data_IF_451144153154
#
_entry.id   IF_451144153154
#
_cell.length_a   1.000
_cell.length_b   1.000
_cell.length_c   1.000
_cell.angle_alpha   90.00
_cell.angle_beta   90.00
_cell.angle_gamma   90.00
#
_symmetry.space_group_name_H-M   'P 1'
#
loop_
_entity.id
_entity.type
_entity.pdbx_description
1 polymer ?
#
# COMPACT_ATOMS: atom_id res chain seq x y z
N UNK A 1 12.62 1.24 -6.71
CA UNK A 1 13.77 1.72 -5.92
C UNK A 1 13.53 3.45 -5.57
N UNK A 2 13.99 3.53 -6.93
CA UNK A 2 14.04 5.36 -6.70
C UNK A 2 12.79 6.41 -6.43
N UNK A 3 11.78 6.14 -7.09
CA UNK A 3 10.42 6.33 -6.00
C UNK A 3 9.90 6.09 -4.57
N UNK A 4 10.48 5.29 -4.00
CA UNK A 4 10.65 5.37 -2.41
C UNK A 4 11.89 6.31 -1.88
N UNK A 5 12.98 6.34 -2.45
CA UNK A 5 13.58 7.05 -1.76
C UNK A 5 13.27 8.65 -1.83
N UNK A 6 13.52 9.21 -3.50
CA UNK A 6 12.96 10.42 -3.40
C UNK A 6 11.51 10.72 -2.80
N UNK A 7 10.38 10.02 -2.04
CA UNK A 7 9.53 9.87 -1.33
C UNK A 7 10.24 10.49 0.07
N UNK A 8 11.05 9.49 0.34
CA UNK A 8 11.48 9.32 1.87
C UNK A 8 12.62 11.16 1.76
N UNK A 9 13.38 11.22 0.65
CA UNK A 9 13.78 12.74 0.95
C UNK A 9 12.98 13.60 0.98
N UNK A 10 12.01 14.22 0.40
CA UNK A 10 10.72 14.86 0.18
C UNK A 10 10.50 14.71 1.67
N UNK A 11 9.94 13.89 2.30
CA UNK A 11 9.99 13.85 3.39
C UNK A 11 10.30 14.20 4.87
N UNK A 12 11.81 13.71 4.48
CA UNK A 12 13.23 14.47 5.34
C UNK A 12 12.62 16.28 5.07
N UNK A 13 13.07 16.42 4.20
CA UNK A 13 13.28 17.81 3.67
C UNK A 13 11.98 18.98 4.57
N UNK A 14 11.33 18.12 4.55
CA UNK A 14 9.42 18.78 5.12
C UNK A 14 9.80 18.97 6.94
N UNK A 15 10.36 17.58 7.37
CA UNK A 15 10.29 17.50 9.17
C UNK A 15 11.74 18.68 9.19
N UNK A 16 12.82 18.56 8.24
CA UNK A 16 13.98 19.41 8.04
C UNK A 16 13.56 21.13 8.26
N UNK A 17 12.56 21.58 7.24
CA UNK A 17 11.79 22.79 7.64
C UNK A 17 11.28 23.43 8.64
N UNK A 18 11.06 22.68 9.21
CA UNK A 18 10.14 22.76 11.11
C UNK A 18 11.33 22.33 12.00
N UNK A 19 12.84 22.54 11.87
CA UNK A 19 13.76 22.19 12.71
C UNK A 19 14.12 21.02 13.59
N UNK A 20 13.53 19.90 12.35
CA UNK A 20 13.76 18.36 13.51
C UNK A 20 14.87 17.72 12.56
N UNK A 21 16.28 17.86 13.20
CA UNK A 21 17.37 16.99 12.68
C UNK A 21 17.09 15.61 11.97
N UNK A 22 16.49 15.75 10.94
CA UNK A 22 16.42 14.70 10.05
C UNK A 22 17.10 14.79 8.37
N UNK A 23 17.82 13.24 7.88
CA UNK A 23 17.96 13.56 6.67
C UNK A 23 17.98 11.96 6.02
N UNK A 24 17.20 11.50 4.47
CA UNK A 24 17.76 10.58 4.50
C UNK A 24 18.85 9.77 4.74
N UNK A 25 20.09 10.48 5.03
CA UNK A 25 21.17 10.00 4.86
C UNK A 25 21.20 9.16 6.62
N UNK A 26 21.00 10.27 7.04
CA UNK A 26 20.79 9.78 8.84
C UNK A 26 19.91 8.93 9.30
N UNK A 27 18.68 8.35 8.62
CA UNK A 27 17.70 7.31 8.65
C UNK A 27 18.45 6.23 8.24
N UNK A 28 19.00 5.97 7.29
CA UNK A 28 20.16 4.48 6.47
C UNK A 28 21.26 4.51 7.72
N UNK A 29 22.02 5.21 7.87
CA UNK A 29 23.08 5.36 9.24
C UNK A 29 22.24 4.72 10.44
N UNK A 30 21.10 5.58 10.75
CA UNK A 30 20.04 4.46 12.08
C UNK A 30 19.79 3.08 11.62
N UNK A 31 19.13 2.76 10.46
CA UNK A 31 18.89 1.39 9.96
C UNK A 31 19.67 0.74 8.93
N UNK A 32 20.88 0.83 8.99
CA UNK A 32 21.44 -0.01 7.83
C UNK A 32 20.99 -1.54 7.85
N UNK A 33 21.14 -1.80 6.14
CA UNK A 33 20.65 -2.90 5.43
C UNK A 33 19.03 -2.65 5.39
N UNK A 34 18.52 -1.85 6.09
CA UNK A 34 16.87 -1.39 6.52
C UNK A 34 16.30 -0.32 5.09
N UNK A 35 14.90 -1.21 4.75
CA UNK A 35 14.00 -0.68 3.63
C UNK A 35 13.29 1.03 4.39
N UNK A 36 13.97 1.66 4.64
CA UNK A 36 13.10 2.79 5.13
C UNK A 36 11.76 2.96 4.93
N UNK A 37 11.05 3.20 6.15
CA UNK A 37 9.44 3.16 6.23
C UNK A 37 9.01 3.81 7.36
N UNK A 38 7.92 4.33 7.12
CA UNK A 38 7.62 5.43 8.89
C UNK A 38 7.47 5.11 9.72
N UNK A 39 7.61 3.46 10.23
CA UNK A 39 8.10 2.90 11.64
C UNK A 39 9.22 3.67 11.66
N UNK A 40 10.58 3.36 10.65
CA UNK A 40 12.08 3.52 10.51
C UNK A 40 12.02 5.67 11.54
N UNK A 41 11.49 6.36 10.50
CA UNK A 41 11.04 7.55 11.22
C UNK A 41 10.15 7.88 12.69
N UNK A 42 9.84 6.97 13.05
CA UNK A 42 8.68 7.09 14.13
C UNK A 42 9.23 6.69 15.73
N UNK A 43 10.43 6.06 15.08
CA UNK A 43 11.59 5.05 16.16
C UNK A 43 12.52 6.84 16.19
N UNK A 44 12.86 6.88 15.24
CA UNK A 44 14.32 8.22 15.06
C UNK A 44 13.95 8.91 15.64
N UNK A 45 12.66 9.66 15.45
CA UNK A 45 12.07 10.70 16.31
C UNK A 45 11.69 10.91 17.20
N UNK A 46 11.31 9.34 18.38
CA UNK A 46 11.46 8.59 19.64
C UNK A 46 12.73 9.04 20.15
N UNK A 47 13.70 8.22 19.59
CA UNK A 47 15.47 7.77 19.98
C UNK A 47 15.99 9.17 20.18
N UNK A 48 15.59 10.56 19.18
CA UNK A 48 15.94 11.76 19.73
C UNK A 48 15.15 12.80 20.08
N UNK A 49 14.49 12.30 21.19
CA UNK A 49 13.65 12.65 22.23
C UNK A 49 12.29 14.70 21.15
N UNK A 50 11.99 13.91 19.74
CA UNK A 50 11.32 14.98 19.38
C UNK A 50 9.92 14.37 19.53
N UNK A 51 9.57 13.33 20.31
CA UNK A 51 7.99 12.75 20.33
C UNK A 51 8.69 11.73 21.58
N UNK A 52 7.66 11.40 22.57
CA UNK A 52 7.60 10.67 23.55
C UNK A 52 7.25 9.56 23.36
N UNK A 53 6.12 9.00 22.23
CA UNK A 53 6.21 7.78 22.06
C UNK A 53 5.89 7.10 20.46
N UNK A 54 5.94 5.56 20.05
CA UNK A 54 5.63 6.02 18.56
C UNK A 54 4.00 6.14 17.88
N UNK A 55 2.91 6.27 18.88
CA UNK A 55 1.62 6.96 18.64
C UNK A 55 1.82 8.57 18.14
N UNK A 56 2.56 9.14 19.26
CA UNK A 56 2.51 10.59 18.94
C UNK A 56 3.36 11.05 17.82
N UNK A 57 4.33 10.34 17.53
CA UNK A 57 5.33 10.74 16.41
C UNK A 57 4.42 10.30 14.70
N UNK A 58 3.05 9.10 14.92
CA UNK A 58 2.26 9.51 13.89
C UNK A 58 1.44 10.50 14.04
N UNK A 59 0.73 10.85 15.35
CA UNK A 59 0.19 11.86 14.58
C UNK A 59 0.41 12.84 14.54
N UNK A 60 1.58 13.75 15.29
CA UNK A 60 1.85 14.65 14.82
C UNK A 60 2.81 15.14 12.97
N UNK A 61 3.37 13.62 12.79
CA UNK A 61 4.42 14.06 11.85
C UNK A 61 4.15 13.09 11.11
N UNK A 62 3.77 11.62 10.83
CA UNK A 62 3.62 10.73 10.14
C UNK A 62 2.58 10.53 9.17
N UNK A 63 1.54 10.98 9.98
CA UNK A 63 -0.11 10.32 9.96
C UNK A 63 0.08 11.07 8.08
N UNK A 64 -1.56 10.22 7.48
CA UNK A 64 -2.04 10.87 6.07
C UNK A 64 -2.24 12.13 6.01
N UNK A 65 -2.63 12.97 7.40
CA UNK A 65 -3.54 14.32 7.90
C UNK A 65 -2.13 15.02 8.28
N UNK A 66 -1.10 14.75 8.18
CA UNK A 66 0.14 15.78 8.51
C UNK A 66 0.83 16.14 7.35
N UNK A 67 1.07 17.40 7.10
CA UNK A 67 1.82 18.60 6.14
C UNK A 67 2.87 18.03 5.79
N UNK A 68 3.52 17.11 6.79
CA UNK A 68 5.01 16.03 6.04
C UNK A 68 4.53 14.73 5.16
N UNK A 69 3.23 14.78 5.35
CA UNK A 69 2.73 13.37 4.51
C UNK A 69 3.43 13.67 2.68
N UNK A 70 3.94 12.45 2.22
CA UNK A 70 4.08 12.90 1.21
C UNK A 70 3.52 11.31 0.60
N UNK A 71 2.44 11.66 -0.35
CA UNK A 71 1.59 10.35 -1.13
C UNK A 71 2.52 10.12 -1.64
N UNK A 72 2.36 8.79 -1.85
CA UNK A 72 2.52 7.59 -2.99
C UNK A 72 1.94 7.38 -4.78
N UNK A 73 2.80 7.41 -5.50
CA UNK A 73 1.95 7.87 -6.83
C UNK A 73 1.38 6.20 -6.79
N UNK A 74 0.07 6.32 -6.70
CA UNK A 74 -0.87 5.43 -7.17
C UNK A 74 -1.28 5.02 -8.10
N UNK A 75 -0.68 3.75 -8.97
CA UNK A 75 -1.03 3.49 -9.84
C UNK A 75 -2.38 2.91 -10.29
N UNK A 76 -3.53 2.96 -10.45
CA UNK A 76 -4.61 2.63 -10.33
C UNK A 76 -4.68 1.02 -11.09
N UNK A 77 -6.16 0.04 -10.43
CA UNK A 77 -5.63 -0.94 -10.67
C UNK A 77 -6.06 -1.80 -12.17
N UNK A 78 -6.48 -0.87 -13.31
CA UNK A 78 -6.44 -1.26 -13.86
C UNK A 78 -4.85 -0.97 -14.68
N UNK A 79 -4.15 -0.13 -14.75
CA UNK A 79 -2.35 0.29 -14.96
C UNK A 79 -1.91 -1.24 -13.98
N UNK A 80 -1.97 -1.49 -13.16
CA UNK A 80 -1.08 -2.70 -12.45
C UNK A 80 -1.65 -3.81 -13.43
N UNK A 81 -3.15 -4.10 -14.02
CA UNK A 81 -3.09 -5.29 -14.70
C UNK A 81 -2.31 -5.10 -15.91
N UNK A 82 -2.51 -3.95 -16.44
CA UNK A 82 -2.14 -3.67 -18.13
C UNK A 82 -0.59 -3.77 -17.54
N UNK A 83 0.25 -3.46 -16.44
CA UNK A 83 2.01 -3.96 -16.52
C UNK A 83 2.21 -4.78 -16.11
N UNK A 84 1.60 -5.45 -15.52
CA UNK A 84 1.46 -7.57 -15.20
C UNK A 84 1.41 -8.29 -16.49
N UNK A 85 0.41 -7.71 -17.68
CA UNK A 85 0.53 -7.60 -19.12
C UNK A 85 1.61 -7.45 -19.97
N UNK A 86 2.18 -6.54 -19.74
CA UNK A 86 3.21 -5.76 -20.57
C UNK A 86 4.63 -7.21 -20.48
N UNK A 87 4.62 -7.35 -19.15
CA UNK A 87 5.68 -8.39 -19.21
C UNK A 87 5.17 -10.04 -18.73
N UNK A 88 4.09 -10.05 -19.40
CA UNK A 88 3.64 -11.30 -20.24
C UNK A 88 3.01 -12.22 -18.33
N UNK A 89 3.22 -11.52 -17.42
CA UNK A 89 2.42 -12.35 -16.12
C UNK A 89 0.85 -12.17 -16.43
N UNK A 90 0.22 -13.05 -15.71
CA UNK A 90 -0.94 -13.53 -15.25
C UNK A 90 -1.59 -12.59 -13.98
N UNK A 91 -2.60 -11.39 -14.07
CA UNK A 91 -2.94 -10.38 -13.11
C UNK A 91 -4.12 -10.85 -12.28
N UNK A 92 -3.80 -11.77 -11.21
CA UNK A 92 -4.46 -11.97 -10.53
C UNK A 92 -4.91 -11.01 -9.25
N UNK A 93 -6.34 -10.81 -8.90
CA UNK A 93 -6.59 -10.19 -8.06
C UNK A 93 -7.04 -10.86 -6.32
N UNK A 94 -5.68 -10.45 -5.72
CA UNK A 94 -5.43 -11.14 -4.41
C UNK A 94 -6.84 -10.69 -3.29
N UNK A 95 -7.29 -11.72 -2.52
CA UNK A 95 -7.91 -11.23 -1.27
C UNK A 95 -8.66 -10.39 -1.04
N UNK A 96 -9.74 -10.38 -2.43
CA UNK A 96 -10.76 -9.33 -2.66
C UNK A 96 -11.54 -9.23 -1.49
N UNK A 97 -11.72 -10.21 -0.27
CA UNK A 97 -12.88 -10.03 1.07
C UNK A 97 -12.11 -8.45 1.73
N UNK A 98 -11.09 -8.73 1.84
CA UNK A 98 -10.14 -7.67 2.82
C UNK A 98 -9.83 -6.16 2.11
N UNK A 99 -10.80 -6.07 1.29
CA UNK A 99 -11.06 -4.60 0.79
C UNK A 99 -11.91 -4.00 1.48
N UNK A 100 -13.03 -4.63 2.43
CA UNK A 100 -13.95 -4.29 3.34
C UNK A 100 -15.26 -3.88 2.15
N UNK A 101 -15.22 -3.80 0.88
CA UNK A 101 -15.97 -3.17 0.32
C UNK A 101 -17.14 -3.77 -0.06
N UNK A 102 -18.58 -3.14 -0.57
CA UNK A 102 -19.75 -3.57 -0.38
C UNK A 102 -19.82 -4.44 -1.81
N UNK A 103 -20.54 -5.84 -1.80
CA UNK A 103 -20.70 -6.53 -2.34
C UNK A 103 -20.95 -6.22 -4.09
N UNK A 104 -21.94 -4.79 -4.37
CA UNK A 104 -22.06 -4.02 -5.45
C UNK A 104 -20.73 -3.65 -5.89
N UNK A 105 -20.20 -2.98 -5.21
CA UNK A 105 -18.91 -2.27 -5.18
C UNK A 105 -17.86 -3.11 -6.03
N UNK A 106 -17.68 -4.00 -5.18
CA UNK A 106 -16.81 -5.25 -5.61
C UNK A 106 -17.02 -5.53 -6.97
N UNK A 107 -18.28 -6.28 -7.38
CA UNK A 107 -18.58 -6.51 -8.30
C UNK A 107 -18.43 -5.93 -9.82
N UNK A 108 -18.51 -4.54 -9.42
CA UNK A 108 -18.24 -3.25 -10.45
C UNK A 108 -16.59 -3.63 -10.72
N UNK A 109 -15.85 -3.57 -9.95
CA UNK A 109 -14.40 -3.03 -9.80
C UNK A 109 -14.01 -4.58 -10.56
N UNK A 110 -14.19 -5.76 -10.07
CA UNK A 110 -13.93 -7.01 -10.98
C UNK A 110 -13.80 -6.94 -12.17
N UNK A 111 -15.62 -6.41 -12.54
CA UNK A 111 -15.88 -6.77 -13.91
C UNK A 111 -15.26 -5.25 -14.58
N UNK A 112 -14.69 -4.31 -13.90
CA UNK A 112 -13.85 -3.38 -14.69
C UNK A 112 -12.37 -3.87 -14.89
N UNK A 113 -11.68 -4.37 -14.02
CA UNK A 113 -10.67 -5.19 -14.13
C UNK A 113 -10.50 -6.13 -15.34
N UNK A 114 -11.90 -7.14 -15.22
CA UNK A 114 -11.89 -8.26 -16.54
C UNK A 114 -11.41 -7.24 -17.69
N UNK A 115 -12.29 -6.35 -17.86
CA UNK A 115 -11.98 -5.92 -19.36
C UNK A 115 -10.72 -5.11 -19.65
N UNK A 116 -9.83 -4.60 -18.50
CA UNK A 116 -8.54 -4.53 -18.52
C UNK A 116 -7.49 -5.64 -18.47
N UNK A 117 -8.03 -6.86 -18.47
CA UNK A 117 -7.55 -8.22 -18.86
C UNK A 117 -7.01 -8.89 -17.44
N UNK A 118 -7.96 -8.28 -16.46
CA UNK A 118 -7.57 -9.31 -15.63
C UNK A 118 -8.07 -11.04 -15.59
N UNK A 119 -7.25 -11.98 -15.22
CA UNK A 119 -7.79 -13.03 -15.31
C UNK A 119 -8.24 -14.02 -14.51
N UNK A 120 -7.83 -13.80 -12.99
CA UNK A 120 -8.43 -14.72 -11.93
C UNK A 120 -8.65 -13.65 -10.62
N UNK A 121 -9.12 -14.41 -9.83
CA UNK A 121 -9.19 -13.89 -8.51
C UNK A 121 -9.25 -15.11 -7.28
N UNK A 122 -8.54 -14.55 -6.20
CA UNK A 122 -8.50 -15.64 -5.12
C UNK A 122 -9.89 -15.49 -4.53
N UNK A 123 -9.79 -17.34 -5.02
CA UNK A 123 -11.20 -17.37 -3.91
C UNK A 123 -11.11 -18.22 -2.58
N UNK A 124 -10.55 -18.68 -2.46
CA UNK A 124 -9.46 -19.00 -1.20
C UNK A 124 -8.60 -18.31 -0.05
N UNK A 125 -8.39 -18.73 0.36
CA UNK A 125 -7.57 -17.52 1.23
C UNK A 125 -8.02 -17.58 2.83
N UNK A 126 -7.20 -17.99 3.61
CA UNK A 126 -6.81 -18.48 5.40
C UNK A 126 -7.40 -17.83 5.73
N UNK A 127 -8.09 -16.43 5.80
CA UNK A 127 -8.63 -16.09 6.84
C UNK A 127 -10.44 -15.96 5.90
N UNK A 128 -10.89 -16.82 4.99
CA UNK A 128 -12.49 -16.65 4.54
C UNK A 128 -12.81 -17.70 4.78
N UNK A 129 -14.13 -17.33 5.24
CA UNK A 129 -15.11 -18.17 5.54
C UNK A 129 -15.60 -18.99 4.61
N UNK A 130 -16.16 -20.09 4.95
CA UNK A 130 -16.62 -20.69 3.65
C UNK A 130 -17.94 -20.36 3.32
N UNK A 131 -18.26 -18.99 3.60
CA UNK A 131 -19.39 -18.27 2.87
C UNK A 131 -18.95 -17.82 1.42
N UNK A 132 -17.60 -16.75 2.19
CA UNK A 132 -16.79 -15.81 1.46
C UNK A 132 -16.28 -16.66 0.12
N UNK A 133 -16.02 -17.85 0.04
CA UNK A 133 -15.40 -18.79 -0.57
C UNK A 133 -16.13 -18.83 -1.65
N UNK A 134 -17.62 -19.29 -1.24
CA UNK A 134 -18.60 -19.19 -2.39
C UNK A 134 -18.81 -18.20 -3.14
N UNK A 135 -18.83 -16.97 -2.44
CA UNK A 135 -19.38 -15.55 -2.81
C UNK A 135 -17.85 -15.54 -4.02
N UNK A 136 -17.11 -15.61 -3.90
CA UNK A 136 -15.50 -15.26 -4.57
C UNK A 136 -15.97 -16.01 -6.16
N UNK A 137 -15.94 -17.35 -5.79
CA UNK A 137 -16.01 -18.59 -6.53
C UNK A 137 -17.55 -18.03 -7.67
N UNK A 138 -18.45 -17.39 -6.88
CA UNK A 138 -19.64 -17.10 -7.93
C UNK A 138 -19.38 -15.79 -8.64
N UNK A 139 -18.90 -14.81 -7.87
CA UNK A 139 -18.30 -13.54 -8.75
C UNK A 139 -17.29 -14.11 -9.69
N UNK A 140 -16.27 -14.92 -9.60
CA UNK A 140 -15.23 -15.45 -10.64
C UNK A 140 -16.31 -16.11 -12.14
N UNK A 141 -17.11 -16.73 -11.12
CA UNK A 141 -17.75 -17.46 -12.76
C UNK A 141 -18.39 -16.26 -13.39
N UNK A 142 -18.98 -15.24 -12.51
CA UNK A 142 -20.10 -14.21 -13.30
C UNK A 142 -19.25 -13.24 -14.61
N UNK A 143 -17.91 -13.13 -13.92
CA UNK A 143 -17.26 -12.41 -14.40
C UNK A 143 -16.30 -13.10 -15.84
N UNK A 144 -16.40 -14.57 -15.83
CA UNK A 144 -15.42 -15.14 -16.63
C UNK A 144 -13.71 -15.30 -16.10
N UNK A 145 -13.99 -15.40 -14.88
CA UNK A 145 -12.64 -15.44 -14.09
C UNK A 145 -11.95 -16.54 -13.82
N UNK A 146 -10.98 -16.82 -13.26
CA UNK A 146 -10.26 -18.32 -12.84
C UNK A 146 -10.10 -17.53 -11.64
N UNK A 147 -10.44 -19.32 -11.13
CA UNK A 147 -10.24 -19.56 -9.25
C UNK A 147 -9.02 -19.91 -8.68
#
# INVERSE_FOLDING_TARGET
MEARVERNEKMCARLAADGIDISYAKLVEAFPESVITRGHYSRYLLDHGYVKSLPEAFDRYLGDHTKYFVPREKISPAQAVSLILDVKGIPVLAHPTLYHMGRENLTTLVRHLAKSGLVGIEAIYSTYSAGEEREMRQLASHCLLYT
#
